data_IF_225260009109
#
_entry.id   IF_225260009109
#
_cell.length_a   1.000
_cell.length_b   1.000
_cell.length_c   1.000
_cell.angle_alpha   90.00
_cell.angle_beta   90.00
_cell.angle_gamma   90.00
#
_symmetry.space_group_name_H-M   'P 1'
#
loop_
_entity.id
_entity.type
_entity.pdbx_description
1 polymer ?
#
# COMPACT_ATOMS: atom_id res chain seq x y z
N UNK A 1 26.32 2.83 6.46
CA UNK A 1 25.97 1.41 5.57
C UNK A 1 24.13 1.80 5.47
N UNK A 2 23.59 1.36 4.59
CA UNK A 2 22.38 1.45 4.70
C UNK A 2 21.30 0.27 4.97
N UNK A 3 21.03 0.24 6.14
CA UNK A 3 20.51 -0.75 6.65
C UNK A 3 19.39 -1.64 6.03
N UNK A 4 18.96 -2.51 5.73
CA UNK A 4 17.57 -3.05 4.99
C UNK A 4 16.94 -3.42 6.25
N UNK A 5 15.63 -3.22 6.33
CA UNK A 5 14.51 -3.88 7.20
C UNK A 5 13.48 -4.36 6.55
N UNK A 6 13.17 -6.10 7.11
CA UNK A 6 11.38 -6.03 6.87
C UNK A 6 10.79 -5.72 8.11
N UNK A 7 9.47 -5.47 7.70
CA UNK A 7 8.97 -5.05 9.00
C UNK A 7 8.14 -6.44 9.26
N UNK A 8 7.75 -6.44 10.36
CA UNK A 8 6.96 -7.66 10.78
C UNK A 8 6.77 -7.23 12.41
N UNK A 9 5.37 -6.59 12.23
CA UNK A 9 5.10 -6.01 13.40
C UNK A 9 4.44 -7.48 14.56
N UNK A 10 5.37 -7.56 15.54
CA UNK A 10 4.85 -8.51 16.58
C UNK A 10 4.89 -7.45 17.66
N UNK A 11 3.66 -6.79 17.72
CA UNK A 11 3.39 -6.25 18.97
C UNK A 11 3.45 -7.82 19.79
N UNK A 12 4.29 -7.68 21.20
CA UNK A 12 3.63 -8.30 22.19
C UNK A 12 2.78 -8.29 22.80
N UNK A 13 1.60 -8.74 22.74
CA UNK A 13 0.09 -8.13 23.12
C UNK A 13 0.38 -8.25 25.17
N UNK A 14 0.27 -7.43 25.82
CA UNK A 14 0.42 -7.50 27.44
C UNK A 14 -0.88 -8.02 27.21
N UNK A 15 -0.91 -9.14 29.10
CA UNK A 15 -1.78 -9.93 29.31
C UNK A 15 -3.21 -8.80 29.25
N UNK A 16 -3.45 -7.76 29.55
CA UNK A 16 -4.46 -7.18 29.32
C UNK A 16 -5.27 -6.89 28.19
N UNK A 17 -3.95 -6.79 26.85
CA UNK A 17 -4.82 -6.21 25.25
C UNK A 17 -5.38 -8.10 24.88
N UNK A 18 -5.01 -9.12 25.63
CA UNK A 18 -5.48 -10.41 24.96
C UNK A 18 -7.49 -10.16 24.91
N UNK A 19 -7.74 -9.79 26.26
CA UNK A 19 -9.08 -9.73 26.54
C UNK A 19 -9.51 -8.65 25.82
N UNK A 20 -8.68 -7.31 25.25
CA UNK A 20 -9.07 -6.65 24.79
C UNK A 20 -9.32 -6.59 22.81
N UNK A 21 -8.20 -7.54 22.67
CA UNK A 21 -8.21 -8.29 21.35
C UNK A 21 -9.06 -9.18 21.03
N UNK A 22 -10.30 -9.90 21.91
CA UNK A 22 -11.27 -10.57 21.07
C UNK A 22 -12.31 -9.54 20.70
N UNK A 23 -11.98 -8.20 21.88
CA UNK A 23 -13.69 -7.40 21.61
C UNK A 23 -13.20 -6.56 20.07
N UNK A 24 -11.75 -6.70 19.71
CA UNK A 24 -11.42 -5.70 18.39
C UNK A 24 -11.94 -6.72 17.76
N UNK A 25 -11.34 -8.07 17.81
CA UNK A 25 -11.76 -8.85 16.45
C UNK A 25 -13.08 -8.75 16.11
N UNK A 26 -14.31 -8.75 16.89
CA UNK A 26 -15.39 -9.09 17.12
C UNK A 26 -15.84 -7.74 16.62
N UNK A 27 -15.57 -6.87 16.91
CA UNK A 27 -15.92 -5.09 16.42
C UNK A 27 -15.12 -5.22 15.09
N UNK A 28 -13.74 -5.66 14.47
CA UNK A 28 -13.33 -5.87 13.28
C UNK A 28 -14.40 -6.39 12.24
N UNK A 29 -14.57 -7.53 12.61
CA UNK A 29 -15.69 -8.34 11.73
C UNK A 29 -17.04 -7.61 11.67
N UNK A 30 -17.33 -6.75 12.63
CA UNK A 30 -18.86 -6.29 12.59
C UNK A 30 -18.66 -4.85 11.14
N UNK A 31 -17.62 -4.65 11.50
CA UNK A 31 -17.05 -3.19 10.85
C UNK A 31 -16.47 -3.88 9.10
N UNK A 32 -15.63 -5.05 9.46
CA UNK A 32 -15.95 -5.86 7.81
C UNK A 32 -17.15 -6.41 7.35
N UNK A 33 -18.20 -6.04 7.85
CA UNK A 33 -19.44 -6.84 7.27
C UNK A 33 -20.38 -5.48 6.71
N UNK A 34 -20.14 -4.67 7.51
CA UNK A 34 -20.76 -3.15 7.31
C UNK A 34 -20.17 -2.20 6.13
N UNK A 35 -18.61 -2.67 5.96
CA UNK A 35 -17.68 -2.71 4.80
C UNK A 35 -18.37 -2.82 3.65
N UNK A 36 -18.60 -4.52 3.73
CA UNK A 36 -18.93 -5.75 2.98
C UNK A 36 -20.44 -4.91 2.33
N UNK A 37 -21.04 -4.73 2.98
CA UNK A 37 -22.46 -4.08 2.80
C UNK A 37 -22.71 -2.90 1.78
N UNK A 38 -21.88 -1.71 2.43
CA UNK A 38 -21.25 -0.59 1.36
C UNK A 38 -20.82 -0.82 0.36
N UNK A 39 -19.82 -1.80 0.00
CA UNK A 39 -19.52 -1.74 -1.04
C UNK A 39 -20.17 -2.39 -1.86
N UNK A 40 -21.26 -3.32 -1.59
CA UNK A 40 -22.22 -3.96 -2.48
C UNK A 40 -23.40 -2.36 -3.05
N UNK A 41 -23.63 -1.88 -2.07
CA UNK A 41 -24.79 -0.50 -2.34
C UNK A 41 -23.80 0.21 -3.31
N UNK A 42 -22.25 0.10 -3.44
CA UNK A 42 -21.07 1.33 -4.20
C UNK A 42 -21.71 0.66 -5.58
N UNK A 43 -21.16 -0.46 -5.87
CA UNK A 43 -21.32 -1.47 -7.12
C UNK A 43 -21.94 -0.93 -8.15
N UNK A 44 -23.72 -0.33 -7.90
CA UNK A 44 -24.35 0.09 -8.33
C UNK A 44 -24.19 1.46 -9.07
N UNK A 45 -23.62 2.44 -8.19
CA UNK A 45 -23.33 3.51 -8.24
C UNK A 45 -21.76 3.80 -9.09
N UNK A 46 -20.70 2.69 -9.13
CA UNK A 46 -19.66 2.61 -9.69
C UNK A 46 -20.05 2.30 -11.46
N UNK A 47 -21.18 1.35 -11.22
CA UNK A 47 -21.13 0.77 -12.97
C UNK A 47 -21.96 2.19 -13.83
N UNK A 48 -22.66 3.10 -13.13
CA UNK A 48 -22.58 4.45 -13.98
C UNK A 48 -21.81 5.57 -14.03
N UNK A 49 -20.82 5.56 -12.88
CA UNK A 49 -19.86 6.16 -13.29
C UNK A 49 -18.73 5.92 -14.22
N UNK A 50 -18.68 4.31 -14.67
CA UNK A 50 -17.41 3.78 -15.37
C UNK A 50 -17.87 4.27 -16.87
N UNK A 51 -19.23 3.95 -16.88
CA UNK A 51 -19.97 4.07 -18.58
C UNK A 51 -19.73 5.48 -18.75
N UNK A 52 -19.83 6.77 -18.00
CA UNK A 52 -19.58 8.16 -18.34
C UNK A 52 -18.25 8.65 -18.62
N UNK A 53 -16.87 7.87 -18.02
CA UNK A 53 -15.67 8.20 -17.95
C UNK A 53 -15.00 7.24 -19.33
N UNK A 54 -15.73 6.25 -19.63
CA UNK A 54 -15.40 5.83 -21.05
C UNK A 54 -15.37 6.17 -22.26
N UNK A 55 -16.65 7.79 -22.39
CA UNK A 55 -16.90 7.87 -23.19
C UNK A 55 -15.93 9.78 -22.92
N UNK A 56 -15.44 10.02 -21.96
CA UNK A 56 -14.34 10.95 -22.00
C UNK A 56 -13.06 10.57 -22.59
N UNK A 57 -12.21 9.35 -22.00
CA UNK A 57 -11.16 8.92 -22.46
C UNK A 57 -10.59 8.99 -24.17
N UNK A 58 -11.84 8.65 -25.00
CA UNK A 58 -11.84 8.79 -26.41
C UNK A 58 -11.17 10.52 -26.75
N UNK A 59 -10.74 11.52 -26.05
CA UNK A 59 -10.69 12.77 -27.06
C UNK A 59 -9.56 13.06 -26.44
N UNK A 60 -8.24 12.54 -25.59
CA UNK A 60 -7.13 13.26 -25.46
C UNK A 60 -5.76 11.81 -25.24
N UNK A 61 -5.52 11.83 -26.37
CA UNK A 61 -4.08 10.86 -26.55
C UNK A 61 -2.94 12.13 -27.14
N UNK A 62 -2.38 12.68 -25.78
CA UNK A 62 -1.13 12.98 -26.65
C UNK A 62 -0.20 12.65 -25.21
N UNK A 63 1.12 12.23 -26.05
CA UNK A 63 2.13 11.72 -25.08
C UNK A 63 2.95 12.78 -24.15
N UNK A 64 2.82 12.39 -22.94
CA UNK A 64 3.43 13.47 -21.96
C UNK A 64 5.01 13.88 -22.02
N UNK A 65 5.14 14.22 -22.47
CA UNK A 65 7.03 14.59 -22.55
C UNK A 65 7.44 14.88 -20.64
N UNK A 66 8.44 13.18 -20.75
CA UNK A 66 9.41 13.12 -19.47
C UNK A 66 9.69 14.25 -18.77
N UNK A 67 9.26 14.86 -18.31
CA UNK A 67 10.33 16.33 -17.71
C UNK A 67 11.46 15.57 -16.40
N UNK A 68 12.26 16.19 -16.55
CA UNK A 68 13.44 15.91 -16.10
C UNK A 68 13.33 15.62 -14.20
N UNK A 69 13.17 14.35 -13.64
CA UNK A 69 13.05 13.89 -12.79
C UNK A 69 13.98 14.81 -11.44
N UNK A 70 13.59 16.05 -10.97
CA UNK A 70 13.84 16.31 -9.55
C UNK A 70 13.69 15.73 -8.56
N UNK A 71 15.17 14.71 -8.17
CA UNK A 71 15.28 13.74 -7.23
C UNK A 71 14.41 15.10 -5.81
N UNK A 72 13.12 14.28 -5.37
CA UNK A 72 12.83 15.33 -3.98
C UNK A 72 12.93 13.96 -3.02
N UNK A 73 14.40 14.94 -2.43
CA UNK A 73 15.11 14.45 -1.28
C UNK A 73 13.98 14.63 0.36
N UNK A 74 12.83 15.24 0.06
CA UNK A 74 11.78 15.42 1.15
C UNK A 74 10.55 14.74 1.31
N UNK A 75 10.58 13.33 0.18
CA UNK A 75 9.51 12.82 0.28
C UNK A 75 10.14 11.08 0.74
N UNK A 76 8.95 10.37 1.51
CA UNK A 76 8.52 8.92 1.36
C UNK A 76 7.38 8.79 0.68
N UNK A 77 8.17 7.40 0.45
CA UNK A 77 6.63 6.93 -0.64
C UNK A 77 6.38 5.49 -0.08
N UNK A 78 5.05 4.77 0.18
CA UNK A 78 4.82 3.22 -0.09
C UNK A 78 4.51 2.83 -1.15
N UNK A 79 5.36 1.98 -1.86
CA UNK A 79 4.24 1.38 -3.10
C UNK A 79 4.14 0.02 -2.63
N UNK A 80 2.56 -0.64 -3.44
CA UNK A 80 2.06 -1.68 -3.14
C UNK A 80 2.41 -2.14 -4.71
N UNK A 81 2.86 -3.24 -4.71
CA UNK A 81 2.40 -4.27 -5.33
C UNK A 81 1.42 -5.74 -5.47
N UNK A 82 1.03 -5.98 -6.71
CA UNK A 82 0.19 -7.89 -6.67
C UNK A 82 1.91 -8.42 -6.76
N UNK A 83 1.66 -9.31 -5.93
CA UNK A 83 2.39 -10.52 -5.84
C UNK A 83 1.98 -11.70 -6.94
N UNK A 84 2.69 -12.06 -7.91
CA UNK A 84 2.20 -12.39 -9.38
C UNK A 84 2.96 -13.37 -9.80
N UNK A 85 3.93 -14.56 -9.21
CA UNK A 85 4.58 -14.92 -10.03
C UNK A 85 4.70 -16.05 -11.00
N UNK A 86 3.18 -15.94 -11.22
CA UNK A 86 2.31 -17.23 -12.46
C UNK A 86 1.74 -16.26 -13.58
N UNK A 87 1.88 -14.97 -13.51
CA UNK A 87 1.38 -13.62 -14.66
C UNK A 87 0.20 -14.08 -14.44
N UNK A 88 -0.93 -14.27 -13.65
CA UNK A 88 -2.47 -14.61 -14.05
C UNK A 88 -2.97 -12.99 -13.87
N UNK A 89 -1.84 -12.30 -13.95
CA UNK A 89 -2.58 -10.70 -14.52
C UNK A 89 -2.95 -10.51 -16.14
N UNK A 90 -2.01 -11.16 -16.67
CA UNK A 90 -1.38 -10.56 -17.72
C UNK A 90 -2.97 -11.70 -18.67
N UNK A 91 -3.60 -12.75 -18.51
CA UNK A 91 -4.82 -13.22 -18.60
C UNK A 91 -5.55 -13.15 -18.29
N UNK A 92 -5.69 -12.27 -17.39
CA UNK A 92 -7.21 -11.80 -16.64
C UNK A 92 -7.77 -10.78 -17.76
N UNK A 93 -8.86 -10.95 -18.23
CA UNK A 93 -9.96 -9.68 -18.87
C UNK A 93 -10.18 -8.61 -17.97
N UNK A 94 -9.89 -7.70 -18.22
CA UNK A 94 -10.04 -6.23 -17.87
C UNK A 94 -11.65 -5.95 -17.66
N UNK A 95 -13.02 -6.61 -17.59
CA UNK A 95 -14.00 -6.80 -16.83
C UNK A 95 -13.80 -7.37 -15.43
N UNK A 96 -12.62 -7.98 -15.85
CA UNK A 96 -12.59 -8.85 -14.11
C UNK A 96 -11.64 -8.37 -13.01
N UNK A 97 -10.25 -7.41 -14.11
CA UNK A 97 -9.71 -6.85 -12.96
C UNK A 97 -9.51 -5.15 -13.02
N UNK A 98 -10.93 -4.69 -13.54
CA UNK A 98 -10.79 -3.14 -13.51
C UNK A 98 -11.77 -3.11 -12.01
N UNK A 99 -12.53 -4.20 -11.68
CA UNK A 99 -13.35 -4.06 -10.52
C UNK A 99 -12.78 -4.35 -9.22
N UNK A 100 -11.70 -5.60 -9.33
CA UNK A 100 -10.53 -5.92 -8.68
C UNK A 100 -9.92 -4.77 -8.27
N UNK A 101 -8.72 -4.24 -8.83
CA UNK A 101 -8.31 -2.72 -8.56
C UNK A 101 -8.99 -1.58 -8.17
N UNK A 102 -10.46 -1.65 -8.70
CA UNK A 102 -11.11 -0.51 -8.24
C UNK A 102 -11.58 -1.10 -6.29
N UNK A 103 -11.82 -2.48 -6.15
CA UNK A 103 -11.91 -2.97 -5.00
C UNK A 103 -10.19 -2.62 -4.31
N UNK A 104 -9.59 -2.04 -4.26
CA UNK A 104 -8.03 -2.90 -3.40
C UNK A 104 -7.60 -0.95 -3.62
N UNK A 105 -8.54 0.06 -4.54
CA UNK A 105 -8.35 1.14 -4.29
C UNK A 105 -9.33 1.84 -3.48
N UNK A 106 -10.25 1.43 -3.15
CA UNK A 106 -11.42 1.40 -1.89
C UNK A 106 -10.79 1.10 -0.01
N UNK A 107 -10.15 -0.17 -0.86
CA UNK A 107 -9.41 -0.52 0.43
C UNK A 107 -8.01 0.54 0.81
N UNK A 108 -7.55 0.85 0.46
CA UNK A 108 -6.10 1.91 0.21
C UNK A 108 -6.71 3.42 0.84
N UNK A 109 -8.01 3.59 0.21
CA UNK A 109 -8.37 4.82 0.54
C UNK A 109 -8.66 4.82 2.21
N UNK A 110 -9.96 3.84 2.58
CA UNK A 110 -10.23 3.58 3.45
C UNK A 110 -9.03 3.13 4.99
N UNK A 111 -8.05 2.66 4.59
CA UNK A 111 -6.71 2.72 5.38
C UNK A 111 -6.09 3.76 5.58
N UNK A 112 -6.19 4.48 4.74
CA UNK A 112 -4.90 5.76 4.53
C UNK A 112 -5.85 6.90 5.83
N UNK A 113 -7.33 6.73 5.44
CA UNK A 113 -8.16 7.74 6.22
C UNK A 113 -8.38 7.23 7.40
N UNK A 114 -8.66 5.67 8.00
CA UNK A 114 -8.13 5.45 9.26
C UNK A 114 -6.95 5.83 10.08
N UNK A 115 -5.68 5.67 8.80
CA UNK A 115 -4.57 6.04 9.40
C UNK A 115 -4.16 7.64 9.66
N UNK A 116 -4.74 8.10 8.86
CA UNK A 116 -4.64 9.89 8.80
C UNK A 116 -5.38 10.64 10.07
N UNK A 117 -6.55 9.76 10.50
CA UNK A 117 -7.10 10.24 11.69
C UNK A 117 -6.61 9.57 13.44
N UNK A 118 -5.74 8.83 12.92
CA UNK A 118 -5.06 7.80 13.85
C UNK A 118 -3.91 8.83 14.53
N UNK A 119 -2.94 9.31 13.32
CA UNK A 119 -2.19 10.17 13.47
C UNK A 119 -2.18 11.50 13.34
N UNK A 120 -4.26 12.16 13.59
CA UNK A 120 -3.82 13.09 13.66
C UNK A 120 -3.44 14.09 12.26
N UNK A 121 -3.38 13.49 11.19
CA UNK A 121 -3.11 14.06 9.88
C UNK A 121 -3.90 14.45 9.00
N UNK A 122 -3.81 15.67 8.14
CA UNK A 122 -4.61 16.26 6.96
C UNK A 122 -4.86 15.15 6.00
N UNK A 123 -6.06 15.10 5.35
CA UNK A 123 -5.63 14.55 3.91
C UNK A 123 -4.82 15.08 2.74
N UNK A 124 -4.33 16.31 3.14
CA UNK A 124 -3.36 16.81 2.03
C UNK A 124 -1.95 16.69 2.63
N UNK A 125 -1.92 15.50 3.72
CA UNK A 125 0.16 15.34 4.12
C UNK A 125 0.15 13.99 3.24
N UNK A 126 -1.30 13.67 2.68
CA UNK A 126 -0.46 12.41 1.58
C UNK A 126 -1.14 12.39 0.38
N UNK A 127 -0.07 12.30 -0.68
CA UNK A 127 -0.94 12.36 -2.09
C UNK A 127 -0.48 10.95 -2.65
N UNK A 128 -1.60 10.74 -3.36
CA UNK A 128 -1.88 9.83 -4.53
C UNK A 128 -0.69 9.54 -5.46
N UNK A 129 0.54 9.28 -5.84
CA UNK A 129 1.05 9.42 -6.76
C UNK A 129 0.48 8.32 -8.07
N UNK A 130 -0.15 7.31 -7.75
CA UNK A 130 -0.49 5.71 -8.94
C UNK A 130 -1.58 5.43 -7.79
N UNK A 131 -2.92 5.48 -8.75
CA UNK A 131 -3.98 4.50 -7.97
C UNK A 131 -3.90 3.24 -8.56
N UNK A 132 -4.70 2.26 -7.58
CA UNK A 132 -4.36 0.51 -8.36
C UNK A 132 -5.08 0.31 -9.64
N UNK A 133 -3.54 0.25 -10.51
CA UNK A 133 -3.63 -0.85 -11.55
C UNK A 133 -3.04 -2.14 -11.62
N UNK A 134 -2.65 -2.58 -13.14
CA UNK A 134 -2.06 -4.07 -13.00
C UNK A 134 -0.26 -3.45 -12.36
N UNK A 135 0.13 -2.52 -11.89
CA UNK A 135 1.43 -2.56 -11.34
C UNK A 135 1.28 -1.68 -10.18
N UNK A 136 -0.40 -1.77 -9.40
CA UNK A 136 -0.33 -1.53 -8.06
C UNK A 136 -0.42 0.17 -7.84
N UNK A 137 -0.05 0.16 -6.31
CA UNK A 137 -0.41 1.86 -6.24
C UNK A 137 0.20 2.33 -5.19
N UNK A 138 0.76 3.64 -5.68
CA UNK A 138 1.77 4.45 -4.78
C UNK A 138 1.33 5.70 -3.90
N UNK A 139 1.72 5.64 -2.59
CA UNK A 139 1.26 6.87 -2.11
C UNK A 139 2.52 7.46 -1.77
N UNK A 140 2.83 8.89 -1.37
CA UNK A 140 3.54 9.84 -1.23
C UNK A 140 3.14 10.80 0.11
N UNK A 141 3.93 10.70 0.97
CA UNK A 141 4.37 11.65 1.85
C UNK A 141 5.73 12.83 2.07
N UNK A 142 5.72 13.71 2.73
CA UNK A 142 6.45 14.31 3.17
C UNK A 142 7.43 14.17 4.27
N UNK A 143 8.78 14.04 4.20
CA UNK A 143 9.42 13.53 5.41
C UNK A 143 9.27 14.47 6.59
N UNK A 144 9.13 16.03 6.09
CA UNK A 144 8.61 16.53 7.14
C UNK A 144 7.75 17.22 8.09
N UNK A 145 6.35 15.81 7.66
CA UNK A 145 4.96 15.87 7.86
C UNK A 145 5.41 14.80 9.38
N UNK A 146 4.94 15.34 10.61
CA UNK A 146 5.18 14.28 12.01
C UNK A 146 4.96 12.87 11.39
N UNK A 147 5.37 12.10 11.80
CA UNK A 147 4.57 10.44 11.86
C UNK A 147 4.08 10.17 10.37
N UNK A 148 4.51 10.69 9.48
CA UNK A 148 4.65 10.03 7.72
C UNK A 148 5.27 8.77 7.74
N UNK A 149 6.30 8.57 8.02
CA UNK A 149 6.73 7.25 8.21
C UNK A 149 6.02 6.17 8.91
N UNK A 150 5.86 6.35 10.47
CA UNK A 150 4.89 5.06 10.88
C UNK A 150 3.59 5.36 10.00
N UNK A 151 2.55 6.40 9.77
CA UNK A 151 1.27 6.79 9.13
C UNK A 151 1.47 5.73 7.80
N UNK A 152 2.99 5.74 6.95
CA UNK A 152 2.90 4.76 5.76
C UNK A 152 2.79 3.38 6.22
N UNK A 153 3.61 2.95 7.17
CA UNK A 153 3.87 1.42 7.88
C UNK A 153 2.40 1.39 8.46
N UNK A 154 1.68 2.19 9.40
CA UNK A 154 0.12 1.47 9.30
C UNK A 154 -0.58 1.38 8.43
N UNK A 155 -0.47 2.51 7.17
CA UNK A 155 -1.47 2.51 5.92
C UNK A 155 -1.02 0.96 5.24
N UNK A 156 0.10 0.45 5.24
CA UNK A 156 0.80 -0.76 4.40
C UNK A 156 0.31 -2.36 5.27
N UNK A 157 0.17 -2.28 6.99
CA UNK A 157 -0.25 -2.93 7.84
C UNK A 157 -1.74 -3.05 7.58
N UNK A 158 -2.82 -2.01 7.77
CA UNK A 158 -3.86 -2.11 7.67
C UNK A 158 -4.55 -2.42 5.84
N UNK A 159 -3.78 -2.03 4.82
CA UNK A 159 -4.21 -2.95 3.54
C UNK A 159 -4.01 -4.40 3.56
N UNK A 160 -3.10 -4.72 3.93
CA UNK A 160 -2.61 -5.84 3.97
C UNK A 160 -3.67 -6.82 4.65
N UNK A 161 -3.94 -6.45 5.64
CA UNK A 161 -4.92 -7.47 6.67
C UNK A 161 -6.20 -7.16 5.38
N UNK A 162 -6.87 -6.36 4.73
CA UNK A 162 -8.13 -6.39 4.10
C UNK A 162 -8.07 -6.91 2.97
N UNK A 163 -6.69 -6.91 2.54
CA UNK A 163 -6.46 -7.52 0.89
C UNK A 163 -6.47 -9.32 1.56
N UNK A 164 -5.41 -9.73 2.80
CA UNK A 164 -5.71 -11.26 2.84
C UNK A 164 -7.07 -11.47 3.31
N UNK A 165 -7.86 -10.85 3.77
CA UNK A 165 -9.52 -11.31 4.17
C UNK A 165 -10.26 -10.84 2.33
N UNK A 166 -9.97 -10.56 1.68
CA UNK A 166 -10.45 -10.58 -0.19
C UNK A 166 -9.44 -11.51 -0.46
N UNK A 167 -8.62 -11.90 -0.15
CA UNK A 167 -7.79 -13.26 -1.20
C UNK A 167 -8.50 -14.34 -0.20
N UNK A 168 -8.58 -14.78 1.05
CA UNK A 168 -9.33 -16.30 1.55
C UNK A 168 -10.49 -15.88 1.01
N UNK A 169 -11.50 -14.52 0.76
CA UNK A 169 -13.00 -15.08 0.01
C UNK A 169 -13.00 -15.36 -1.28
N UNK A 170 -11.78 -14.55 -1.74
CA UNK A 170 -12.34 -14.65 -3.48
C UNK A 170 -11.81 -16.14 -3.76
N UNK A 171 -10.60 -16.24 -3.08
CA UNK A 171 -9.95 -17.99 -3.23
C UNK A 171 -11.54 -19.09 -3.19
N UNK A 172 -11.96 -18.74 -1.75
CA UNK A 172 -13.41 -19.87 -1.81
C UNK A 172 -14.59 -19.74 -2.76
N UNK A 173 -14.43 -18.54 -2.84
CA UNK A 173 -15.19 -17.97 -4.35
C UNK A 173 -14.41 -18.36 -5.53
N UNK A 174 -13.84 -19.04 -5.89
CA UNK A 174 -12.94 -18.87 -6.99
C UNK A 174 -12.45 -18.13 -8.41
N UNK A 175 -12.60 -16.72 -7.52
CA UNK A 175 -12.22 -15.72 -8.26
C UNK A 175 -10.82 -15.04 -8.42
N UNK A 176 -10.87 -14.27 -9.40
CA UNK A 176 -9.55 -13.89 -9.29
C UNK A 176 -9.22 -12.67 -8.20
N UNK A 177 -8.05 -13.03 -7.87
CA UNK A 177 -7.59 -12.38 -6.71
C UNK A 177 -5.73 -12.81 -6.85
N UNK A 178 -5.11 -11.75 -6.12
CA UNK A 178 -3.38 -11.79 -5.94
C UNK A 178 -3.32 -11.31 -4.57
N UNK A 179 -2.50 -11.78 -4.13
CA UNK A 179 -1.52 -10.91 -2.84
C UNK A 179 -0.66 -9.93 -2.99
N UNK A 180 -0.64 -9.38 -2.13
CA UNK A 180 0.32 -7.84 -2.26
C UNK A 180 1.55 -8.01 -1.28
N UNK A 181 2.09 -7.25 -1.66
CA UNK A 181 3.42 -6.95 -1.18
C UNK A 181 3.25 -5.41 -1.13
N UNK A 182 4.40 -4.55 0.16
CA UNK A 182 4.59 -2.98 0.12
C UNK A 182 5.77 -2.98 0.74
N UNK A 183 6.56 -2.14 -0.09
CA UNK A 183 8.12 -1.23 -0.26
C UNK A 183 7.54 0.25 0.47
N UNK A 184 8.28 0.72 1.30
CA UNK A 184 8.27 2.05 1.89
C UNK A 184 9.94 2.65 2.20
N UNK A 185 9.93 3.39 1.16
CA UNK A 185 11.31 4.23 0.68
C UNK A 185 11.36 6.07 0.77
N UNK A 186 12.45 6.18 1.36
CA UNK A 186 12.89 7.74 1.13
C UNK A 186 13.68 7.81 -0.62
N UNK A 187 14.22 8.73 -0.89
CA UNK A 187 14.78 8.70 -2.03
C UNK A 187 16.51 8.28 -1.75
N UNK A 188 16.72 7.74 -2.68
CA UNK A 188 18.16 7.15 -2.49
C UNK A 188 19.42 7.70 -3.21
N UNK A 189 19.87 9.02 -3.01
CA UNK A 189 20.86 9.98 -3.69
C UNK A 189 22.24 9.35 -4.09
N UNK A 190 22.50 8.15 -3.40
CA UNK A 190 23.46 7.51 -4.30
C UNK A 190 23.18 7.39 -5.88
N UNK A 191 22.48 6.48 -5.58
CA UNK A 191 21.36 6.16 -6.62
C UNK A 191 21.20 6.82 -7.73
N UNK A 192 20.74 8.39 -7.20
CA UNK A 192 19.71 8.95 -7.90
C UNK A 192 18.40 8.91 -7.83
N UNK A 193 17.88 7.56 -7.24
CA UNK A 193 16.13 7.25 -7.10
C UNK A 193 15.54 8.26 -6.48
N UNK A 194 14.26 8.84 -6.98
CA UNK A 194 13.38 8.99 -5.83
C UNK A 194 12.73 7.98 -5.04
N UNK A 195 12.31 8.95 -4.06
CA UNK A 195 11.58 7.61 -3.08
C UNK A 195 10.78 6.70 -3.88
N UNK A 196 9.66 7.10 -4.81
CA UNK A 196 8.88 6.30 -5.81
C UNK A 196 9.46 5.08 -5.98
N UNK A 197 10.79 5.50 -7.18
CA UNK A 197 11.61 4.81 -7.51
C UNK A 197 12.53 3.69 -6.86
N UNK A 198 12.67 3.99 -5.72
CA UNK A 198 13.46 3.22 -4.60
C UNK A 198 12.20 2.49 -3.83
N UNK A 199 11.41 2.61 -3.96
CA UNK A 199 10.23 1.77 -2.83
C UNK A 199 9.30 0.85 -3.89
N UNK A 200 9.81 1.25 -5.85
CA UNK A 200 9.32 0.31 -7.00
C UNK A 200 10.32 -1.11 -6.52
N UNK A 201 11.77 -0.24 -6.42
CA UNK A 201 13.01 -1.57 -6.67
C UNK A 201 12.61 -2.40 -5.00
N UNK A 202 12.43 -1.77 -3.94
CA UNK A 202 12.02 -2.67 -2.61
C UNK A 202 11.32 -3.53 -3.10
N UNK A 203 10.04 -2.89 -3.49
CA UNK A 203 9.09 -3.99 -3.37
C UNK A 203 8.90 -5.19 -4.17
N UNK A 204 9.45 -5.29 -5.14
CA UNK A 204 9.92 -6.07 -6.25
C UNK A 204 11.06 -7.45 -5.71
N UNK A 205 11.60 -7.19 -4.93
CA UNK A 205 12.00 -8.15 -4.30
C UNK A 205 11.30 -8.89 -2.96
N UNK A 206 10.23 -8.67 -2.33
CA UNK A 206 9.60 -9.53 -1.33
C UNK A 206 8.35 -10.19 -2.29
N UNK A 207 8.36 -11.37 -0.72
CA UNK A 207 7.62 -11.91 -1.01
C UNK A 207 5.71 -11.52 -0.50
N UNK A 208 5.09 -12.60 -1.51
CA UNK A 208 3.47 -12.29 -0.86
C UNK A 208 3.64 -11.71 0.58
N UNK A 209 2.62 -10.75 0.78
CA UNK A 209 2.30 -10.42 2.49
C UNK A 209 3.71 -9.81 3.43
N UNK A 210 4.63 -9.78 2.72
CA UNK A 210 5.90 -9.48 3.02
C UNK A 210 5.74 -7.66 2.84
N UNK A 211 6.22 -7.05 3.73
CA UNK A 211 6.17 -5.20 3.87
C UNK A 211 8.08 -5.11 4.21
N UNK A 212 8.41 -4.04 3.68
CA UNK A 212 10.03 -3.86 3.92
C UNK A 212 10.12 -2.35 4.10
N UNK A 213 10.83 -1.93 4.32
CA UNK A 213 11.51 -0.50 4.61
C UNK A 213 12.59 -0.07 4.36
N UNK A 214 13.19 0.91 3.82
CA UNK A 214 14.55 1.50 3.54
C UNK A 214 14.45 3.27 3.38
N UNK A 215 14.81 3.15 4.74
CA UNK A 215 14.93 4.89 5.08
C UNK A 215 16.10 5.59 5.31
N UNK A 216 16.38 6.51 5.49
CA UNK A 216 17.91 7.43 6.19
C UNK A 216 17.90 6.67 7.18
N UNK A 217 19.07 7.05 8.03
CA UNK A 217 19.53 6.54 9.04
C UNK A 217 18.78 7.40 9.89
N UNK A 218 18.57 8.30 10.16
CA UNK A 218 17.49 9.72 11.37
C UNK A 218 16.28 8.66 11.30
N UNK A 219 15.65 8.84 10.29
CA UNK A 219 14.48 8.28 10.26
C UNK A 219 14.07 6.34 11.21
N UNK A 220 15.32 5.69 10.66
CA UNK A 220 15.37 4.43 11.18
C UNK A 220 15.31 4.24 12.19
N UNK A 221 16.11 5.37 13.11
CA UNK A 221 16.31 5.61 14.48
C UNK A 221 14.98 5.67 14.97
N UNK A 222 14.23 7.01 14.66
CA UNK A 222 12.95 7.59 15.14
C UNK A 222 12.19 6.47 14.90
N UNK A 223 11.81 5.28 14.22
CA UNK A 223 10.76 4.43 14.15
C UNK A 223 11.36 3.07 14.91
N UNK A 224 13.04 2.95 15.09
CA UNK A 224 13.00 1.87 16.09
C UNK A 224 12.44 1.45 17.53
N UNK A 225 12.51 2.77 18.05
CA UNK A 225 12.30 2.83 19.60
C UNK A 225 10.70 2.27 19.42
N UNK A 226 9.79 2.55 18.32
CA UNK A 226 8.46 1.92 18.29
C UNK A 226 8.44 0.51 17.81
N UNK A 227 9.01 0.22 16.79
CA UNK A 227 9.26 -1.13 16.02
C UNK A 227 10.31 -2.00 16.20
N UNK A 228 10.14 -3.20 16.07
CA UNK A 228 10.79 -4.24 15.85
C UNK A 228 10.98 -4.22 14.38
N UNK A 229 12.35 -3.72 14.11
CA UNK A 229 13.14 -4.22 12.50
C UNK A 229 13.72 -5.60 12.42
N UNK A 230 13.73 -6.15 11.59
CA UNK A 230 14.59 -7.61 11.05
C UNK A 230 15.01 -7.45 9.51
N UNK A 231 16.37 -7.02 9.76
CA UNK A 231 17.21 -7.21 8.57
C UNK A 231 16.30 -8.06 7.54
N UNK A 232 16.28 -7.97 6.08
CA UNK A 232 16.41 -8.20 5.29
C UNK A 232 17.65 -9.32 5.16
N UNK A 233 17.61 -10.46 4.21
CA UNK A 233 18.50 -11.30 3.79
C UNK A 233 19.28 -10.54 2.58
N UNK A 234 20.31 -10.57 2.79
CA UNK A 234 21.21 -9.71 1.06
C UNK A 234 20.83 -8.57 0.78
N UNK A 235 20.74 -7.52 2.19
CA UNK A 235 20.37 -6.27 1.78
C UNK A 235 21.07 -5.46 0.59
N UNK A 236 22.27 -5.80 0.12
CA UNK A 236 23.03 -5.19 -0.64
C UNK A 236 22.76 -5.16 -2.13
N UNK A 237 21.47 -6.38 -2.64
CA UNK A 237 21.07 -6.86 -3.61
C UNK A 237 19.78 -6.02 -4.41
N UNK A 238 19.25 -5.28 -3.71
CA UNK A 238 18.02 -4.82 -3.83
C UNK A 238 18.03 -3.17 -4.51
N UNK A 239 18.94 -2.82 -3.89
CA UNK A 239 19.40 -1.27 -4.74
C UNK A 239 21.07 -1.37 -5.16
N UNK A 240 21.55 -2.28 -5.76
CA UNK A 240 22.58 -2.50 -7.24
C UNK A 240 22.46 -2.14 -8.31
#
# INVERSE_FOLDING_TARGET
GLLWLAYRAIARPSRTEYLTGINNESRLKHEIQVLTQTLEQEKHHAAVAIAQAQQQLKTSAKPKEQKPVIVDNHSVALNIQFYDPKQLMDSVNTTVSIPYFNLCQIFLNKSTELCLKHFKLNSSDVSTHQSFNEHGATLTMSTDTPNAVPCLMMISSVFQLLSDVLYKRYREEKRFVLQTRCGISTAVDAMQLSATQASERLVQQLSAKESAVHLSNELLKDISESYQLINLPNPTNVLT
#
